data_IF_325663703696
#
_entry.id   IF_325663703696
#
_cell.length_a   1.000
_cell.length_b   1.000
_cell.length_c   1.000
_cell.angle_alpha   90.00
_cell.angle_beta   90.00
_cell.angle_gamma   90.00
#
_symmetry.space_group_name_H-M   'P 1'
#
loop_
_entity.id
_entity.type
_entity.pdbx_description
1 polymer ?
#
# COMPACT_ATOMS: atom_id res chain seq x y z
N UNK A 1 20.66 -19.90 -4.89
CA UNK A 1 20.75 -20.13 -4.11
C UNK A 1 20.63 -19.15 -2.93
N UNK A 2 20.93 -17.95 -2.73
CA UNK A 2 20.85 -16.28 -2.55
C UNK A 2 18.78 -16.24 -1.96
N UNK A 3 18.28 -15.78 -3.02
CA UNK A 3 16.96 -15.93 -3.17
C UNK A 3 16.23 -16.88 -2.22
N UNK A 4 16.62 -18.20 -2.26
CA UNK A 4 15.91 -19.14 -1.36
C UNK A 4 16.15 -19.38 0.42
N UNK A 5 17.80 -18.57 0.62
CA UNK A 5 17.84 -18.38 1.83
C UNK A 5 17.07 -17.54 2.49
N UNK A 6 16.92 -16.43 1.52
CA UNK A 6 15.83 -14.90 1.90
C UNK A 6 14.24 -15.38 2.21
N UNK A 7 14.09 -15.90 0.81
CA UNK A 7 12.88 -16.30 0.81
C UNK A 7 12.18 -17.55 2.28
N UNK A 8 13.48 -18.05 2.83
CA UNK A 8 13.13 -18.99 4.01
C UNK A 8 12.73 -17.98 4.97
N UNK A 9 13.05 -16.73 5.01
CA UNK A 9 12.47 -15.33 6.43
C UNK A 9 11.34 -14.97 6.23
N UNK A 10 10.78 -15.32 5.12
CA UNK A 10 9.50 -14.67 4.41
C UNK A 10 8.30 -15.05 6.16
N UNK A 11 8.21 -15.62 6.52
CA UNK A 11 7.09 -15.72 7.74
C UNK A 11 7.33 -15.20 8.68
N UNK A 12 9.04 -14.60 8.94
CA UNK A 12 9.37 -13.86 10.03
C UNK A 12 9.16 -12.59 9.58
N UNK A 13 9.38 -11.96 8.66
CA UNK A 13 9.25 -10.53 7.57
C UNK A 13 8.07 -10.41 7.18
N UNK A 14 7.28 -10.69 6.43
CA UNK A 14 5.75 -10.93 6.00
C UNK A 14 4.88 -11.58 6.58
N UNK A 15 4.51 -10.49 7.36
CA UNK A 15 3.43 -11.03 8.59
C UNK A 15 1.76 -10.65 8.85
N UNK A 16 0.89 -11.20 8.70
CA UNK A 16 -0.19 -10.70 9.01
C UNK A 16 -0.54 -10.20 10.71
N UNK A 17 -0.84 -8.75 10.64
CA UNK A 17 -0.58 -8.07 12.00
C UNK A 17 -1.81 -9.37 12.81
N UNK A 18 -1.35 -9.17 14.37
CA UNK A 18 -2.15 -10.07 15.46
C UNK A 18 -1.24 -9.66 16.62
N UNK A 19 -2.05 -9.96 17.91
CA UNK A 19 -1.65 -9.60 18.81
C UNK A 19 -1.53 -8.48 19.59
N UNK A 20 0.06 -8.38 20.02
CA UNK A 20 0.36 -6.86 19.98
C UNK A 20 0.50 -5.75 18.84
N UNK A 21 0.41 -6.63 18.15
CA UNK A 21 1.22 -5.42 16.29
C UNK A 21 0.12 -5.17 16.18
N UNK A 22 -0.71 -6.00 16.06
CA UNK A 22 -2.56 -5.58 15.68
C UNK A 22 -2.97 -4.39 16.24
N UNK A 23 -2.96 -4.44 17.84
CA UNK A 23 -3.27 -3.11 18.78
C UNK A 23 -2.49 -1.85 18.03
N UNK A 24 -0.78 -1.96 17.76
CA UNK A 24 -0.50 -1.11 17.21
C UNK A 24 -0.78 -0.42 15.65
N UNK A 25 -0.88 -1.43 15.25
CA UNK A 25 -1.56 -1.29 13.73
C UNK A 25 -2.99 -0.56 13.79
N UNK A 26 -4.34 -0.75 14.34
CA UNK A 26 -5.24 -0.51 14.65
C UNK A 26 -5.34 0.94 15.28
N UNK A 27 -4.17 1.51 15.84
CA UNK A 27 -3.85 2.76 17.08
C UNK A 27 -3.29 3.45 15.85
N UNK A 28 -2.57 2.95 14.95
CA UNK A 28 -1.96 3.68 14.43
C UNK A 28 -2.51 4.26 12.72
N UNK A 29 -3.97 3.36 12.37
CA UNK A 29 -4.85 4.05 11.91
C UNK A 29 -5.63 5.22 12.16
N UNK A 30 -6.26 4.42 13.37
CA UNK A 30 -7.23 5.60 14.29
C UNK A 30 -6.44 6.82 14.19
N UNK A 31 -5.10 6.82 14.48
CA UNK A 31 -4.33 8.13 14.66
C UNK A 31 -4.53 9.34 13.40
N UNK A 32 -4.28 8.49 12.39
CA UNK A 32 -4.49 8.89 10.78
C UNK A 32 -5.81 9.79 10.79
N UNK A 33 -7.00 9.55 10.81
CA UNK A 33 -7.93 9.79 10.76
C UNK A 33 -9.33 9.65 11.35
N UNK A 34 -9.39 8.55 12.43
CA UNK A 34 -10.27 8.28 12.97
C UNK A 34 -10.87 6.69 12.72
N UNK A 35 -10.08 6.23 11.92
CA UNK A 35 -10.64 4.75 11.64
C UNK A 35 -10.08 3.64 12.57
N UNK A 36 -11.33 3.13 13.02
CA UNK A 36 -11.34 2.49 13.90
C UNK A 36 -10.87 0.98 13.41
N UNK A 37 -10.24 -0.36 14.28
CA UNK A 37 -9.84 -1.77 13.94
C UNK A 37 -9.76 -1.74 12.54
N UNK A 38 -9.38 -0.91 11.93
CA UNK A 38 -8.19 -1.39 10.58
C UNK A 38 -7.54 -2.12 11.22
N UNK A 39 -6.98 -3.02 10.04
CA UNK A 39 -5.76 -3.86 10.38
C UNK A 39 -5.00 -3.71 9.02
N UNK A 40 -4.97 -2.56 7.94
CA UNK A 40 -4.29 -2.46 7.20
C UNK A 40 -4.93 -1.73 6.01
N UNK A 41 -4.18 -1.76 5.02
CA UNK A 41 -4.58 -1.26 3.87
C UNK A 41 -4.27 -1.88 2.73
N UNK A 42 -4.86 -2.42 1.66
CA UNK A 42 -3.96 -2.62 0.15
C UNK A 42 -4.13 -2.08 -1.07
N UNK A 43 -3.29 -1.99 -1.46
CA UNK A 43 -2.96 -1.24 -2.59
C UNK A 43 -2.40 -2.02 -4.05
N UNK A 44 -2.31 -1.66 -4.96
CA UNK A 44 -1.51 -2.73 -6.29
C UNK A 44 -0.64 -1.56 -6.36
N UNK A 45 0.34 -2.36 -7.00
CA UNK A 45 1.67 -1.27 -7.21
C UNK A 45 2.32 -1.92 -9.18
N UNK A 46 2.60 -1.08 -9.77
CA UNK A 46 2.78 -1.72 -10.56
C UNK A 46 4.52 -1.93 -10.85
N UNK A 47 4.86 -2.71 -11.32
CA UNK A 47 6.56 -3.33 -11.31
C UNK A 47 6.26 -3.62 -12.73
N UNK A 48 6.97 -2.87 -13.81
CA UNK A 48 7.10 -3.06 -15.22
C UNK A 48 8.69 -3.81 -15.72
N UNK A 49 7.74 -4.99 -16.52
CA UNK A 49 8.54 -6.19 -16.51
C UNK A 49 9.12 -5.62 -18.06
N UNK A 50 11.03 -5.70 -18.14
CA UNK A 50 11.43 -5.41 -19.34
C UNK A 50 11.06 -6.04 -20.68
N UNK A 51 10.94 -7.40 -20.60
CA UNK A 51 10.07 -8.01 -21.64
C UNK A 51 8.32 -8.44 -20.88
N UNK A 52 7.47 -7.69 -21.70
CA UNK A 52 5.92 -8.25 -21.65
C UNK A 52 6.02 -9.66 -21.92
N UNK A 53 5.01 -10.38 -20.88
CA UNK A 53 4.85 -12.06 -21.08
C UNK A 53 3.57 -12.21 -22.38
N UNK A 54 4.04 -13.44 -22.85
CA UNK A 54 3.60 -13.78 -24.15
C UNK A 54 1.87 -13.79 -24.21
N UNK A 55 1.75 -12.69 -25.46
CA UNK A 55 0.19 -12.83 -25.45
C UNK A 55 -1.10 -13.57 -25.84
N UNK A 56 -0.42 -14.61 -25.46
CA UNK A 56 -1.42 -15.95 -25.03
C UNK A 56 -2.20 -15.80 -24.01
N UNK A 57 -2.22 -15.13 -22.86
CA UNK A 57 -3.16 -14.58 -21.70
C UNK A 57 -3.43 -13.37 -21.78
N UNK A 58 -4.65 -13.58 -22.71
CA UNK A 58 -5.21 -12.26 -22.41
C UNK A 58 -5.82 -12.04 -21.68
N UNK A 59 -5.72 -11.00 -20.46
CA UNK A 59 -6.60 -10.16 -19.42
C UNK A 59 -6.30 -9.19 -19.75
N UNK A 60 -7.52 -7.88 -20.58
CA UNK A 60 -7.08 -6.81 -20.48
C UNK A 60 -6.50 -5.63 -18.91
N UNK A 61 -5.80 -5.34 -19.17
CA UNK A 61 -5.10 -4.62 -17.99
C UNK A 61 -6.20 -3.65 -17.03
N UNK A 62 -7.24 -3.83 -17.75
CA UNK A 62 -8.18 -2.83 -16.95
C UNK A 62 -10.00 -3.64 -16.43
N UNK A 63 -9.23 -5.15 -16.67
CA UNK A 63 -10.09 -6.13 -15.63
C UNK A 63 -9.58 -7.17 -14.83
N UNK A 64 -8.16 -6.35 -14.12
CA UNK A 64 -7.84 -7.02 -13.85
C UNK A 64 -7.52 -7.09 -11.97
N UNK A 65 -7.67 -6.11 -11.11
CA UNK A 65 -7.23 -5.25 -9.60
C UNK A 65 -8.74 -6.49 -8.80
N UNK A 66 -10.05 -6.05 -9.06
CA UNK A 66 -10.87 -6.95 -8.46
C UNK A 66 -10.78 -8.12 -8.69
N UNK A 67 -10.59 -8.77 -10.28
CA UNK A 67 -10.30 -10.23 -10.73
C UNK A 67 -8.72 -10.95 -9.67
N UNK A 68 -8.06 -9.90 -9.71
CA UNK A 68 -6.70 -10.89 -9.52
C UNK A 68 -6.75 -11.03 -7.92
N UNK A 69 -7.49 -9.61 -7.14
CA UNK A 69 -7.52 -9.61 -5.76
C UNK A 69 -8.83 -11.26 -5.54
N UNK A 70 -9.84 -11.06 -6.32
CA UNK A 70 -11.22 -12.36 -5.98
C UNK A 70 -10.53 -13.37 -6.30
N UNK A 71 -9.34 -13.57 -6.74
CA UNK A 71 -8.75 -15.23 -7.35
C UNK A 71 -7.39 -15.16 -5.86
N UNK A 72 -6.82 -14.12 -5.27
CA UNK A 72 -6.13 -14.29 -4.22
C UNK A 72 -6.51 -15.41 -3.01
N UNK A 73 -5.54 -15.46 -2.27
CA UNK A 73 -5.02 -16.25 -1.49
C UNK A 73 -6.41 -15.82 -0.13
N UNK A 74 -6.07 -14.35 0.18
CA UNK A 74 -6.54 -13.99 0.91
C UNK A 74 -7.72 -13.59 0.88
N UNK A 75 -8.14 -13.41 -0.22
CA UNK A 75 -9.80 -13.24 -0.70
C UNK A 75 -10.30 -15.02 -0.28
N UNK A 76 -10.08 -15.67 -0.61
CA UNK A 76 -10.57 -17.21 -0.65
C UNK A 76 -10.23 -17.77 0.48
N UNK A 77 -9.23 -17.29 1.33
CA UNK A 77 -9.45 -17.63 2.66
C UNK A 77 -9.60 -16.67 3.72
N UNK A 78 -10.71 -15.23 3.47
CA UNK A 78 -10.72 -14.60 4.75
C UNK A 78 -10.49 -14.66 5.79
N UNK A 79 -11.93 -15.63 6.06
CA UNK A 79 -12.04 -16.01 7.43
C UNK A 79 -10.70 -16.44 8.45
N UNK A 80 -9.63 -16.05 7.81
CA UNK A 80 -8.67 -17.04 8.18
C UNK A 80 -7.82 -15.78 8.90
N UNK A 81 -7.82 -14.54 8.13
CA UNK A 81 -7.44 -13.59 8.35
C UNK A 81 -7.92 -12.33 9.20
N UNK A 82 -9.11 -12.39 9.04
CA UNK A 82 -10.60 -11.35 9.17
C UNK A 82 -10.98 -11.96 10.09
N UNK A 83 -10.90 -11.77 11.48
CA UNK A 83 -11.01 -12.42 12.71
C UNK A 83 -11.81 -10.58 13.79
N UNK A 84 -12.91 -11.21 14.38
CA UNK A 84 -13.08 -9.66 15.36
C UNK A 84 -13.70 -8.76 14.08
N UNK A 85 -14.23 -8.33 13.72
CA UNK A 85 -14.74 -6.87 12.80
C UNK A 85 -14.18 -6.05 12.16
N UNK A 86 -12.35 -6.46 12.37
CA UNK A 86 -11.42 -5.87 11.14
C UNK A 86 -11.83 -6.01 9.71
N UNK A 87 -11.00 -5.19 9.68
CA UNK A 87 -11.38 -4.42 7.97
C UNK A 87 -10.25 -4.05 7.38
N UNK A 88 -10.04 -3.90 6.03
CA UNK A 88 -8.88 -3.19 5.35
C UNK A 88 -9.24 -1.49 4.93
N UNK A 89 -8.16 -0.94 4.31
CA UNK A 89 -8.99 0.48 3.55
C UNK A 89 -8.40 -0.25 2.28
N UNK A 90 -9.05 0.34 1.29
CA UNK A 90 -8.93 -0.40 -0.09
C UNK A 90 -9.40 0.79 -1.18
N UNK A 91 -8.61 1.09 -2.57
CA UNK A 91 -9.32 2.07 -3.23
C UNK A 91 -10.68 1.30 -4.02
N UNK A 92 -11.05 2.45 -5.19
CA UNK A 92 -12.59 2.07 -5.65
C UNK A 92 -12.60 0.91 -6.63
N UNK A 93 -11.37 0.30 -7.41
CA UNK A 93 -10.90 -0.79 -8.18
C UNK A 93 -11.90 -2.37 -7.19
N UNK A 94 -11.68 -2.17 -5.69
CA UNK A 94 -11.82 -2.98 -5.13
C UNK A 94 -13.55 -3.06 -4.50
N UNK A 95 -13.96 -4.26 -4.76
CA UNK A 95 -15.00 -4.37 -4.11
C UNK A 95 -15.43 -4.24 -2.56
N UNK A 96 -16.14 -3.39 -2.25
CA UNK A 96 -17.07 -3.09 -0.80
C UNK A 96 -17.41 -4.46 -0.17
N UNK A 97 -16.50 -5.15 0.79
CA UNK A 97 -16.95 -6.43 1.46
C UNK A 97 -17.38 -6.05 3.14
N UNK A 98 -17.27 -7.10 3.66
CA UNK A 98 -17.93 -6.78 4.97
C UNK A 98 -16.34 -6.84 5.78
N UNK A 99 -15.11 -7.03 5.47
CA UNK A 99 -13.55 -6.67 5.66
C UNK A 99 -13.30 -5.90 4.78
N UNK A 100 -13.63 -5.03 3.91
CA UNK A 100 -12.83 -4.09 2.97
C UNK A 100 -13.61 -3.05 2.61
N UNK A 101 -13.24 -2.04 3.32
CA UNK A 101 -14.03 -0.80 3.00
C UNK A 101 -13.13 0.24 1.56
N UNK A 102 -14.31 0.75 1.06
CA UNK A 102 -13.91 1.10 -0.40
C UNK A 102 -14.39 3.08 -0.52
N UNK A 103 -13.89 3.84 -0.68
CA UNK A 103 -14.40 5.25 -1.44
C UNK A 103 -15.94 5.06 -1.46
N UNK A 104 -16.54 6.28 -1.80
CA UNK A 104 -17.94 5.99 -1.96
C UNK A 104 -17.85 6.32 -3.22
N UNK A 105 -18.13 5.93 -4.51
CA UNK A 105 -18.55 6.05 -6.19
C UNK A 105 -19.58 7.39 -6.33
N UNK A 106 -19.25 8.61 -6.51
CA UNK A 106 -20.08 9.25 -6.91
C UNK A 106 -20.56 9.86 -5.94
N UNK A 107 -20.31 10.88 -4.90
CA UNK A 107 -20.55 11.83 -3.87
C UNK A 107 -21.86 12.43 -4.19
N UNK A 108 -23.01 12.25 -3.83
CA UNK A 108 -24.59 13.30 -4.65
C UNK A 108 -25.37 12.88 -3.48
N UNK A 109 -26.49 13.81 -3.57
CA UNK A 109 -27.73 14.12 -2.94
C UNK A 109 -27.45 14.66 -1.56
N UNK A 110 -28.29 14.08 -0.67
CA UNK A 110 -28.27 14.83 0.60
C UNK A 110 -27.47 14.89 1.60
N UNK A 111 -26.58 13.59 1.48
CA UNK A 111 -25.52 13.19 2.31
C UNK A 111 -24.24 13.57 1.51
N UNK A 112 -23.99 13.74 -0.28
CA UNK A 112 -22.67 14.23 -0.51
C UNK A 112 -21.47 14.93 0.47
N UNK A 113 -21.86 15.45 1.34
CA UNK A 113 -21.04 16.38 2.19
C UNK A 113 -20.04 15.28 3.21
N UNK A 114 -21.08 14.14 3.16
CA UNK A 114 -20.57 13.38 4.72
C UNK A 114 -19.65 12.16 3.79
N UNK A 115 -20.08 11.87 2.45
CA UNK A 115 -19.13 11.00 1.34
C UNK A 115 -18.30 11.51 1.12
N UNK A 116 -18.33 13.04 0.67
CA UNK A 116 -16.98 13.86 0.50
C UNK A 116 -15.97 13.80 2.18
N UNK A 117 -16.24 14.06 2.82
CA UNK A 117 -15.70 13.89 4.17
C UNK A 117 -14.62 12.73 4.32
N UNK A 118 -15.63 11.86 4.34
CA UNK A 118 -15.57 10.14 4.38
C UNK A 118 -14.30 9.83 3.57
N UNK A 119 -14.58 9.98 2.32
CA UNK A 119 -13.39 9.82 0.97
C UNK A 119 -12.19 10.34 1.16
N UNK A 120 -12.40 12.20 1.96
CA UNK A 120 -11.19 13.05 2.58
C UNK A 120 -10.21 12.24 3.02
N UNK A 121 -11.19 11.36 4.55
CA UNK A 121 -10.57 10.76 5.53
C UNK A 121 -9.60 8.86 4.91
N UNK A 122 -10.69 8.76 4.03
CA UNK A 122 -10.16 7.28 3.80
C UNK A 122 -8.60 7.73 2.43
N UNK A 123 -8.93 8.42 1.49
CA UNK A 123 -7.80 8.95 0.49
C UNK A 123 -6.31 9.33 1.47
N UNK A 124 -6.23 9.97 2.81
CA UNK A 124 -5.23 10.43 3.47
C UNK A 124 -5.14 9.22 4.46
N UNK A 125 -5.46 8.67 4.97
CA UNK A 125 -5.18 7.38 5.82
C UNK A 125 -5.02 6.15 4.82
N UNK A 126 -5.07 5.92 3.47
CA UNK A 126 -4.81 5.13 2.33
C UNK A 126 -3.26 5.38 1.99
N UNK A 127 -3.00 6.69 2.04
CA UNK A 127 -1.15 7.60 1.95
C UNK A 127 0.06 6.23 2.63
N UNK A 128 -0.45 5.45 3.63
CA UNK A 128 0.59 4.94 3.88
C UNK A 128 0.77 4.01 3.60
N UNK A 129 0.00 2.93 2.57
CA UNK A 129 0.16 2.14 1.51
C UNK A 129 0.83 2.34 0.18
N UNK A 130 0.46 3.38 -0.27
CA UNK A 130 1.39 4.02 -1.28
C UNK A 130 2.88 4.31 -0.90
N UNK A 131 3.34 5.37 -0.16
CA UNK A 131 4.31 5.60 0.77
C UNK A 131 5.38 3.92 1.00
N UNK A 132 4.75 3.09 1.62
CA UNK A 132 4.93 1.86 1.58
C UNK A 132 5.76 1.42 0.51
N UNK A 133 5.07 0.89 -0.63
CA UNK A 133 5.42 0.78 -1.64
C UNK A 133 6.93 2.23 -2.86
N UNK A 134 6.54 3.47 -2.36
CA UNK A 134 7.29 4.32 -2.83
C UNK A 134 8.88 3.74 -2.07
N UNK A 135 8.80 3.69 -0.54
CA UNK A 135 9.97 3.57 0.22
C UNK A 135 10.70 2.24 -0.56
N UNK A 136 9.72 0.46 -0.70
CA UNK A 136 10.15 0.26 -1.57
C UNK A 136 10.99 -0.03 -2.84
N UNK A 137 10.28 1.30 -3.61
CA UNK A 137 10.98 1.57 -5.15
C UNK A 137 11.92 2.26 -5.22
N UNK A 138 12.23 3.06 -4.12
CA UNK A 138 13.27 4.05 -3.80
C UNK A 138 14.67 2.75 -3.11
N UNK A 139 14.43 1.88 -2.38
CA UNK A 139 15.36 1.17 -1.83
C UNK A 139 16.00 0.16 -2.98
N UNK A 140 14.95 -0.53 -3.90
CA UNK A 140 15.34 -1.44 -4.64
C UNK A 140 14.99 -0.99 -5.83
N UNK A 141 15.52 -0.02 -7.12
CA UNK A 141 14.89 0.52 -8.19
C UNK A 141 15.43 -0.27 -9.44
N UNK A 142 15.88 -1.42 -8.81
CA UNK A 142 15.19 -2.49 -9.79
C UNK A 142 13.95 -3.32 -9.97
N UNK A 143 13.33 -2.76 -8.98
CA UNK A 143 11.63 -2.51 -9.04
C UNK A 143 11.31 -2.33 -10.31
N UNK A 144 11.63 -0.72 -10.54
CA UNK A 144 11.03 -0.17 -11.39
C UNK A 144 11.56 -0.32 -13.13
N UNK A 145 12.74 -1.11 -13.22
CA UNK A 145 13.08 -1.80 -14.56
C UNK A 145 13.46 -3.68 -14.08
N UNK A 146 12.27 -3.99 -13.67
CA UNK A 146 12.30 -5.62 -13.77
C UNK A 146 13.20 -6.37 -14.61
N UNK A 147 14.26 -6.82 -15.10
CA UNK A 147 14.61 -7.80 -16.08
C UNK A 147 14.91 -9.06 -15.59
N UNK A 148 13.61 -9.49 -15.26
CA UNK A 148 13.13 -11.06 -15.13
C UNK A 148 12.46 -11.37 -16.21
N UNK A 149 12.40 -12.38 -17.19
CA UNK A 149 12.45 -12.83 -18.48
C UNK A 149 11.02 -13.70 -18.33
N UNK A 150 10.67 -14.40 -16.94
CA UNK A 150 9.14 -15.04 -16.76
C UNK A 150 9.06 -14.57 -15.14
N UNK A 151 7.48 -14.93 -15.31
CA UNK A 151 6.84 -14.08 -14.39
C UNK A 151 7.25 -14.38 -12.80
N UNK A 152 7.47 -16.47 -12.99
CA UNK A 152 7.69 -16.75 -11.44
C UNK A 152 9.21 -15.97 -10.99
N UNK A 153 10.13 -15.71 -11.82
CA UNK A 153 11.79 -15.33 -11.29
C UNK A 153 11.11 -13.86 -10.86
N UNK A 154 10.58 -12.85 -12.02
CA UNK A 154 10.22 -11.77 -11.26
C UNK A 154 9.42 -11.63 -9.69
N UNK A 155 8.06 -12.71 -9.41
CA UNK A 155 7.64 -13.05 -8.25
C UNK A 155 8.45 -13.06 -6.88
N UNK A 156 9.43 -13.83 -7.20
CA UNK A 156 10.45 -14.26 -6.14
C UNK A 156 11.50 -13.18 -6.07
N UNK A 157 11.93 -12.42 -6.91
CA UNK A 157 12.70 -11.21 -6.74
C UNK A 157 12.07 -10.34 -6.15
N UNK A 158 10.56 -10.23 -6.06
CA UNK A 158 9.63 -9.06 -5.34
C UNK A 158 9.47 -9.64 -4.27
N UNK A 159 9.68 -10.66 -4.11
CA UNK A 159 9.07 -11.61 -2.60
C UNK A 159 10.72 -11.04 -1.89
N UNK A 160 11.59 -11.40 -2.07
CA UNK A 160 12.71 -10.96 -1.69
C UNK A 160 13.15 -9.72 -1.47
N UNK A 161 12.94 -8.78 -2.18
CA UNK A 161 12.92 -7.34 -1.90
C UNK A 161 12.05 -7.01 -0.73
N UNK A 162 10.77 -7.35 -0.80
CA UNK A 162 10.06 -7.22 0.45
C UNK A 162 10.16 -7.47 1.58
N UNK A 163 11.18 -9.04 1.75
CA UNK A 163 11.41 -9.43 2.90
C UNK A 163 12.96 -8.53 3.69
N UNK A 164 14.00 -8.03 2.60
CA UNK A 164 14.79 -7.15 2.73
C UNK A 164 14.44 -5.62 3.30
N UNK A 165 13.55 -4.98 2.29
CA UNK A 165 12.87 -4.05 2.83
C UNK A 165 12.30 -4.41 4.50
N UNK A 166 11.47 -5.15 4.81
CA UNK A 166 10.93 -5.20 6.38
C UNK A 166 11.94 -5.82 7.08
N UNK A 167 12.66 -6.33 7.05
CA UNK A 167 14.61 -6.94 7.68
C UNK A 167 15.03 -5.19 7.85
N UNK A 168 15.20 -4.57 7.31
CA UNK A 168 15.83 -3.14 7.06
C UNK A 168 14.99 -2.27 8.29
N UNK A 169 13.73 -2.27 7.92
CA UNK A 169 12.83 -1.25 8.59
C UNK A 169 12.59 -1.77 9.97
N UNK A 170 13.01 -3.38 10.05
CA UNK A 170 12.90 -3.73 11.88
C UNK A 170 13.82 -3.66 12.34
N UNK A 171 14.60 -3.48 12.12
CA UNK A 171 16.30 -3.15 12.46
C UNK A 171 16.55 -2.03 12.56
N UNK A 172 15.77 -0.78 12.33
CA UNK A 172 15.81 0.40 12.24
C UNK A 172 17.19 0.79 11.41
N UNK A 173 17.35 0.21 10.78
CA UNK A 173 18.84 0.63 9.72
C UNK A 173 18.37 1.64 8.50
N UNK A 174 17.89 2.51 9.17
CA UNK A 174 17.33 3.97 8.12
C UNK A 174 18.10 4.33 6.90
N UNK A 175 17.37 3.92 6.38
CA UNK A 175 17.86 4.13 4.36
C UNK A 175 17.98 5.71 4.43
N UNK A 176 19.26 6.06 5.27
CA UNK A 176 19.83 7.48 4.98
C UNK A 176 19.40 8.22 4.08
N UNK A 177 17.82 8.89 3.90
CA UNK A 177 18.19 9.50 2.36
C UNK A 177 18.93 10.64 1.92
N UNK A 178 19.99 10.02 0.82
CA UNK A 178 20.94 10.79 0.54
C UNK A 178 20.61 11.75 -0.57
N UNK A 179 18.87 12.34 -0.67
CA UNK A 179 18.71 13.10 -1.59
C UNK A 179 17.22 13.55 -1.10
N UNK A 180 17.29 15.33 -0.66
CA UNK A 180 16.01 16.02 -0.53
C UNK A 180 15.16 15.63 -1.44
N UNK A 181 15.33 14.91 -2.64
CA UNK A 181 14.28 14.92 -3.64
C UNK A 181 13.90 13.08 -3.69
N UNK A 182 13.71 12.36 -2.59
CA UNK A 182 13.77 11.26 -1.93
C UNK A 182 11.99 11.79 -1.40
N UNK A 183 11.94 12.94 -0.71
CA UNK A 183 10.62 13.21 -0.04
C UNK A 183 9.76 13.34 -1.09
N UNK A 184 10.02 13.73 -2.59
CA UNK A 184 9.06 13.27 -3.95
C UNK A 184 8.67 12.43 -4.14
N UNK A 185 8.30 11.39 -3.25
CA UNK A 185 7.68 10.49 -3.86
C UNK A 185 6.41 11.22 -4.85
N UNK A 186 6.90 10.83 -6.47
CA UNK A 186 6.18 11.05 -7.41
C UNK A 186 4.93 9.77 -6.93
N UNK A 187 3.97 10.16 -6.37
CA UNK A 187 2.81 9.13 -6.41
C UNK A 187 2.48 8.91 -7.44
N UNK A 188 2.09 8.16 -8.15
CA UNK A 188 1.21 7.73 -9.13
C UNK A 188 -0.36 7.47 -9.17
N UNK A 189 -0.54 8.98 -8.76
CA UNK A 189 -1.47 9.02 -8.25
C UNK A 189 -2.30 9.15 -9.46
N UNK A 190 -3.41 7.94 -10.20
CA UNK A 190 -4.27 8.09 -10.79
C UNK A 190 -5.56 8.48 -10.13
N UNK A 191 -6.02 10.18 -10.19
CA UNK A 191 -7.26 10.82 -10.34
C UNK A 191 -7.49 11.40 -8.79
N UNK A 192 -6.82 12.36 -8.70
CA UNK A 192 -7.11 13.57 -7.98
C UNK A 192 -5.94 14.43 -7.79
N UNK A 193 -5.52 14.89 -8.63
CA UNK A 193 -3.93 15.59 -8.31
C UNK A 193 -3.98 17.15 -7.63
N UNK A 194 -5.09 17.79 -7.35
CA UNK A 194 -5.38 19.11 -6.42
C UNK A 194 -5.60 18.61 -5.15
N UNK A 195 -6.04 17.65 -5.09
CA UNK A 195 -6.04 17.21 -3.45
C UNK A 195 -4.73 16.53 -2.68
N UNK A 196 -3.93 16.26 -3.65
CA UNK A 196 -2.72 15.86 -3.34
C UNK A 196 -1.94 17.38 -2.82
N UNK A 197 -1.78 17.84 -3.95
CA UNK A 197 -1.05 19.04 -3.87
C UNK A 197 -1.46 19.41 -2.40
N UNK A 198 -2.81 20.04 -2.16
CA UNK A 198 -3.30 20.84 -0.79
C UNK A 198 -2.53 20.03 0.12
N UNK A 199 -2.91 18.63 0.31
CA UNK A 199 -2.10 17.54 1.63
C UNK A 199 -0.33 17.98 1.77
N UNK A 200 0.32 17.90 0.25
CA UNK A 200 1.56 17.63 0.57
C UNK A 200 1.83 19.42 0.91
N UNK A 201 1.00 20.67 0.45
CA UNK A 201 1.66 21.58 1.20
C UNK A 201 1.23 22.14 2.54
N UNK A 202 -0.10 21.65 3.21
CA UNK A 202 -0.72 21.76 4.56
C UNK A 202 0.40 20.82 5.76
N UNK A 203 1.34 19.85 5.07
CA UNK A 203 1.82 19.05 5.75
C UNK A 203 3.47 19.26 5.47
N UNK A 204 3.96 20.50 4.35
CA UNK A 204 4.89 21.39 4.96
C UNK A 204 4.83 22.56 5.93
N UNK A 205 3.69 22.84 5.40
CA UNK A 205 3.17 24.24 7.09
C UNK A 205 3.56 23.82 8.11
N UNK A 206 2.79 22.44 8.15
CA UNK A 206 3.00 22.22 9.99
C UNK A 206 4.14 21.57 10.29
N UNK A 207 5.23 21.38 9.48
CA UNK A 207 6.46 21.08 10.05
C UNK A 207 7.00 21.60 10.38
N UNK A 208 7.08 23.38 9.59
CA UNK A 208 7.81 24.10 9.41
C UNK A 208 7.52 24.43 10.89
N UNK A 209 5.90 24.95 11.29
CA UNK A 209 5.49 25.58 12.61
C UNK A 209 5.86 24.78 14.11
N UNK A 210 6.41 23.46 13.40
CA UNK A 210 7.03 22.66 14.89
C UNK A 210 8.12 23.12 14.90
N UNK A 211 9.21 23.46 14.23
CA UNK A 211 10.39 23.77 14.04
C UNK A 211 10.72 25.43 14.87
N UNK A 212 9.84 26.19 14.20
CA UNK A 212 9.86 27.29 15.42
C UNK A 212 9.24 27.53 16.63
N UNK A 213 9.09 26.51 16.96
CA UNK A 213 8.07 26.40 18.53
C UNK A 213 8.69 25.78 19.57
N UNK A 214 10.29 25.83 19.09
CA UNK A 214 11.33 25.44 20.20
C UNK A 214 11.99 26.03 20.57
#
# INVERSE_FOLDING_TARGET
RIIIAIRSLKLEYIVWPSGNYKKEVNTGFEQIQGFLVVIGAIDESHIPLFEAPSKENKDPASVHDAKVFTNSEIFKNYKNYFKEENYLLADSAYPLLPWIMTPFKDPQGSQAQQQKTYNTAHSKTRVVVEQAFGHLKVQFPFLKEMRAKDTKKATNIIDMAIILHNFVEKHNDIWKKNNPKDDEIELEAEEDNELIDQIIENNKTNRVEREYAK
#
